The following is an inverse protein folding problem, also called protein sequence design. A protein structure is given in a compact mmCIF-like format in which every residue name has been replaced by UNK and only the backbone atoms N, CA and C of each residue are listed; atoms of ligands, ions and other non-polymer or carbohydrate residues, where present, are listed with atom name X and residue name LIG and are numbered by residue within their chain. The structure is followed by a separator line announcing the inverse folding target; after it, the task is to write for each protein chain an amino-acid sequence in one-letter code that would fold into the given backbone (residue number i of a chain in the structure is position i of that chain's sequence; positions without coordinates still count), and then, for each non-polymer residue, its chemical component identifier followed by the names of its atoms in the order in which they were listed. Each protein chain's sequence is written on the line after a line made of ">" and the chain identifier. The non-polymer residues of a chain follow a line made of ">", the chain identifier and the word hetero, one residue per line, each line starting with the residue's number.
data_IF_755850047525
#
_entry.id   IF_755850047525
#
_cell.length_a   1.000
_cell.length_b   1.000
_cell.length_c   1.000
_cell.angle_alpha   90.00
_cell.angle_beta   90.00
_cell.angle_gamma   90.00
#
_symmetry.space_group_name_H-M   'P 1'
#
loop_
_entity.id
_entity.type
_entity.pdbx_description
1 polymer ?
#
# COMPACT_ATOMS: atom_id res chain seq x y z
N UNK A 1 16.26 3.97 20.60
CA UNK A 1 15.84 3.02 19.78
C UNK A 1 14.62 3.07 19.49
N UNK A 2 14.11 3.21 18.22
CA UNK A 2 12.65 3.36 17.42
C UNK A 2 12.58 1.70 16.84
N UNK A 3 11.01 1.82 16.70
CA UNK A 3 10.62 0.67 15.78
C UNK A 3 11.09 1.01 14.19
N UNK A 4 11.64 0.12 13.81
CA UNK A 4 12.17 0.37 12.25
C UNK A 4 11.49 -0.29 11.27
N UNK A 5 11.09 0.79 10.37
CA UNK A 5 10.21 -0.29 9.59
C UNK A 5 11.18 -0.87 7.97
N UNK A 6 10.29 -1.45 7.87
CA UNK A 6 11.68 -1.98 6.28
C UNK A 6 10.38 -3.08 5.58
N UNK A 7 10.99 -3.06 4.08
CA UNK A 7 10.42 -3.57 2.99
C UNK A 7 10.87 -4.79 2.72
N UNK A 8 10.20 -6.01 2.57
CA UNK A 8 10.78 -6.87 2.14
C UNK A 8 9.70 -7.37 1.11
N UNK A 9 10.37 -7.75 0.00
CA UNK A 9 9.56 -8.61 -0.99
C UNK A 9 8.59 -9.92 -0.52
N UNK A 10 7.21 -9.50 -0.60
CA UNK A 10 5.97 -10.36 -0.07
C UNK A 10 6.09 -11.97 -0.98
N UNK A 11 6.23 -13.37 0.18
CA UNK A 11 6.77 -14.41 -0.44
C UNK A 11 5.38 -14.91 0.13
N UNK A 12 4.69 -16.18 -0.78
CA UNK A 12 4.07 -16.80 -0.54
C UNK A 12 3.39 -17.06 0.56
N UNK A 13 4.34 -17.67 1.52
CA UNK A 13 4.03 -17.79 3.27
C UNK A 13 3.51 -16.56 3.77
N UNK A 14 4.19 -15.93 4.05
CA UNK A 14 4.28 -13.97 4.27
C UNK A 14 2.99 -13.72 3.97
N UNK A 15 2.39 -13.73 2.80
CA UNK A 15 0.57 -13.59 2.52
C UNK A 15 0.07 -14.27 3.39
N UNK A 16 0.21 -15.62 3.44
CA UNK A 16 -0.37 -16.15 4.67
C UNK A 16 -0.56 -15.72 5.83
N UNK A 17 0.58 -15.66 6.53
CA UNK A 17 0.92 -15.23 7.77
C UNK A 17 -0.07 -13.51 8.05
N UNK A 18 0.57 -12.84 6.74
CA UNK A 18 -0.59 -11.34 6.81
C UNK A 18 -1.92 -11.95 6.87
N UNK A 19 -2.12 -12.51 5.70
CA UNK A 19 -3.91 -12.31 5.94
C UNK A 19 -4.20 -13.68 6.95
N UNK A 20 -3.81 -14.01 7.85
CA UNK A 20 -4.14 -15.07 8.89
C UNK A 20 -4.57 -14.14 10.25
N UNK A 21 -4.12 -12.43 10.04
CA UNK A 21 -4.14 -11.89 11.43
C UNK A 21 -5.00 -10.45 10.95
N UNK A 22 -4.93 -10.54 9.67
CA UNK A 22 -5.63 -9.26 8.82
C UNK A 22 -6.81 -8.54 9.16
N UNK A 23 -7.77 -7.45 9.47
CA UNK A 23 -8.27 -7.00 9.96
C UNK A 23 -9.20 -5.98 8.68
N UNK A 24 -9.94 -6.16 8.16
CA UNK A 24 -10.60 -5.20 7.73
C UNK A 24 -11.17 -3.81 7.88
N UNK A 25 -10.72 -2.93 6.79
CA UNK A 25 -10.68 -1.45 7.44
C UNK A 25 -11.97 -0.60 6.97
N UNK A 26 -12.62 0.14 7.56
CA UNK A 26 -13.90 0.64 6.82
C UNK A 26 -13.55 1.93 6.31
N UNK A 27 -12.54 2.27 6.83
CA UNK A 27 -11.48 3.13 5.94
C UNK A 27 -11.32 3.37 4.45
N UNK A 28 -11.62 2.11 3.87
CA UNK A 28 -11.10 1.45 2.77
C UNK A 28 -12.43 1.80 1.82
N UNK A 29 -13.59 1.66 2.28
CA UNK A 29 -15.15 1.83 1.56
C UNK A 29 -15.64 3.17 1.63
N UNK A 30 -15.88 3.70 0.19
CA UNK A 30 -16.56 4.82 0.30
C UNK A 30 -18.34 4.27 1.01
N UNK A 31 -18.78 3.61 0.12
CA UNK A 31 -20.18 3.15 0.70
C UNK A 31 -19.89 2.07 2.18
N UNK A 32 -20.20 2.49 3.33
CA UNK A 32 -19.84 1.45 4.52
C UNK A 32 -20.69 0.45 4.68
N UNK A 33 -21.58 0.10 3.29
CA UNK A 33 -22.49 -1.03 3.34
C UNK A 33 -21.36 -2.74 2.92
N UNK A 34 -21.20 -1.56 2.14
CA UNK A 34 -19.90 -2.63 1.23
C UNK A 34 -18.82 -3.14 2.13
N UNK A 35 -18.93 -3.16 3.39
CA UNK A 35 -17.83 -3.17 4.60
C UNK A 35 -18.21 -4.83 4.59
N UNK A 36 -17.28 -5.62 5.02
CA UNK A 36 -17.41 -7.17 5.43
C UNK A 36 -16.44 -7.75 5.83
N UNK A 37 -16.56 -8.09 7.20
CA UNK A 37 -15.29 -8.92 8.00
C UNK A 37 -14.77 -9.84 7.35
N UNK A 38 -13.07 -9.53 7.53
CA UNK A 38 -12.40 -10.51 6.77
C UNK A 38 -12.27 -11.62 7.54
N UNK A 39 -12.39 -12.76 7.19
CA UNK A 39 -12.11 -14.24 7.36
C UNK A 39 -11.36 -15.30 6.43
N UNK A 40 -10.22 -15.29 7.37
CA UNK A 40 -8.94 -15.89 6.61
C UNK A 40 -9.29 -17.23 5.98
N UNK A 41 -9.53 -17.85 4.27
CA UNK A 41 -9.53 -18.52 3.33
C UNK A 41 -8.39 -18.84 2.67
N UNK A 42 -7.65 -20.37 3.14
CA UNK A 42 -6.20 -20.53 2.23
C UNK A 42 -6.33 -20.25 0.67
N UNK A 43 -7.93 -20.57 -0.12
CA UNK A 43 -7.43 -20.80 -1.15
C UNK A 43 -7.80 -19.58 -1.91
N UNK A 44 -8.30 -18.54 -1.47
CA UNK A 44 -8.82 -17.19 -1.31
C UNK A 44 -7.10 -16.24 -1.56
N UNK A 45 -6.50 -16.75 -0.38
CA UNK A 45 -5.10 -15.88 -0.38
C UNK A 45 -4.50 -16.70 -1.81
N UNK A 46 -4.64 -17.77 -1.68
CA UNK A 46 -3.73 -18.40 -3.05
C UNK A 46 -4.32 -18.12 -4.15
N UNK A 47 -5.75 -17.12 -4.54
CA UNK A 47 -5.91 -16.90 -5.47
C UNK A 47 -5.38 -15.73 -5.65
N UNK A 48 -5.82 -14.57 -4.32
CA UNK A 48 -5.06 -13.57 -5.07
C UNK A 48 -3.42 -13.34 -4.94
N UNK A 49 -2.96 -14.33 -4.21
CA UNK A 49 -1.35 -14.33 -4.64
C UNK A 49 -0.74 -14.54 -6.34
N UNK A 50 -1.49 -15.22 -6.57
CA UNK A 50 -1.64 -15.63 -8.38
C UNK A 50 -2.09 -14.10 -9.37
N UNK A 51 -3.11 -13.58 -8.63
CA UNK A 51 -3.26 -12.40 -9.51
C UNK A 51 -2.36 -11.47 -9.39
N UNK A 52 -1.58 -11.28 -8.16
CA UNK A 52 -0.78 -10.70 -8.20
C UNK A 52 0.29 -10.98 -9.15
N UNK A 53 1.25 -11.76 -9.08
CA UNK A 53 1.53 -12.43 -10.24
C UNK A 53 1.08 -12.42 -11.52
N UNK A 54 0.00 -12.49 -11.99
CA UNK A 54 0.21 -12.80 -13.44
C UNK A 54 -0.34 -11.48 -13.67
N UNK A 55 -0.27 -9.86 -12.81
CA UNK A 55 -0.82 -8.66 -12.86
C UNK A 55 0.59 -8.14 -13.09
N UNK A 56 1.81 -8.64 -13.12
CA UNK A 56 2.66 -8.34 -12.84
C UNK A 56 3.30 -7.16 -11.83
N UNK A 57 2.41 -7.04 -10.53
CA UNK A 57 2.23 -6.19 -9.46
C UNK A 57 3.62 -6.59 -8.49
N UNK A 58 4.47 -5.82 -8.03
CA UNK A 58 5.80 -5.64 -7.06
C UNK A 58 5.27 -5.79 -5.71
N UNK A 59 4.43 -6.70 -4.52
CA UNK A 59 3.92 -6.83 -3.20
C UNK A 59 5.21 -6.82 -2.46
N UNK A 60 5.39 -6.00 -1.51
CA UNK A 60 6.21 -5.98 -0.14
C UNK A 60 5.31 -6.22 1.03
N UNK A 61 6.40 -6.91 1.67
CA UNK A 61 5.71 -6.98 3.53
C UNK A 61 6.19 -5.55 3.53
N UNK A 62 5.52 -5.25 4.69
CA UNK A 62 5.42 -3.51 5.49
C UNK A 62 6.20 -4.47 6.79
N UNK A 63 7.48 -4.45 7.19
CA UNK A 63 8.20 -4.68 8.38
C UNK A 63 8.21 -3.85 9.31
N UNK A 64 8.00 -5.02 10.82
CA UNK A 64 8.26 -4.25 11.59
C UNK A 64 9.08 -5.06 12.79
N UNK A 65 10.39 -5.39 13.12
CA UNK A 65 10.89 -6.54 13.53
C UNK A 65 10.57 -7.68 12.49
N UNK A 66 10.04 -8.59 13.37
CA UNK A 66 9.65 -10.24 12.69
C UNK A 66 8.39 -9.89 11.82
N UNK A 67 7.08 -9.06 12.46
CA UNK A 67 6.41 -8.74 12.13
C UNK A 67 5.40 -8.55 11.14
N UNK A 68 4.83 -8.62 10.02
CA UNK A 68 4.37 -8.02 8.89
C UNK A 68 3.13 -7.08 9.49
N UNK A 69 3.41 -6.10 9.32
CA UNK A 69 2.17 -4.99 9.83
C UNK A 69 1.51 -4.49 8.43
N UNK A 70 1.88 -4.70 7.19
CA UNK A 70 1.26 -4.47 6.06
C UNK A 70 1.56 -5.08 4.80
N UNK A 71 0.52 -4.70 3.72
CA UNK A 71 0.95 -4.89 2.25
C UNK A 71 1.49 -3.33 1.89
N UNK A 72 2.16 -3.18 0.47
CA UNK A 72 2.62 -2.23 -0.10
C UNK A 72 3.12 -2.51 -1.47
N UNK A 73 1.99 -2.22 -2.20
CA UNK A 73 2.24 -2.80 -3.92
C UNK A 73 2.78 -1.79 -4.96
N UNK A 74 3.93 -1.53 -5.58
CA UNK A 74 3.96 -1.15 -6.59
C UNK A 74 3.66 -1.74 -7.84
N UNK A 75 2.26 -1.06 -8.58
CA UNK A 75 1.42 -2.04 -9.89
C UNK A 75 1.56 -1.09 -11.22
N UNK A 76 0.92 -1.58 -12.00
CA UNK A 76 0.43 -0.29 -13.22
C UNK A 76 1.86 0.15 -13.81
N UNK A 77 2.93 -0.79 -13.77
CA UNK A 77 4.34 -0.54 -14.07
C UNK A 77 4.33 -0.03 -15.34
N UNK A 78 4.53 1.20 -15.52
CA UNK A 78 5.37 1.38 -17.41
C UNK A 78 6.68 2.05 -17.12
N UNK A 79 7.53 0.90 -17.87
CA UNK A 79 8.98 0.69 -17.37
C UNK A 79 9.49 2.00 -17.67
N UNK A 80 10.51 3.04 -16.72
CA UNK A 80 11.04 3.94 -17.22
C UNK A 80 10.27 5.80 -17.27
N UNK A 81 8.30 5.40 -16.99
CA UNK A 81 7.89 6.29 -17.07
C UNK A 81 6.83 6.54 -15.59
N UNK A 82 6.11 5.33 -15.48
CA UNK A 82 5.20 5.59 -14.05
C UNK A 82 5.30 4.55 -13.44
N UNK A 83 4.62 4.39 -11.93
CA UNK A 83 4.03 3.52 -11.43
C UNK A 83 2.91 3.77 -10.39
N UNK A 84 1.89 3.12 -9.92
CA UNK A 84 1.10 3.29 -8.67
C UNK A 84 1.49 3.08 -7.24
N UNK A 85 1.44 3.16 -6.33
CA UNK A 85 1.44 2.75 -4.83
C UNK A 85 0.38 2.63 -4.03
N UNK A 86 0.02 1.04 -3.88
CA UNK A 86 -0.87 1.07 -2.74
C UNK A 86 -0.82 0.52 -1.49
N UNK A 87 -1.13 0.93 -0.68
CA UNK A 87 -0.92 0.50 1.22
C UNK A 87 -1.59 -0.09 1.78
N UNK A 88 -1.78 -1.55 2.69
CA UNK A 88 -2.81 -1.46 3.23
C UNK A 88 -1.89 -1.84 4.92
N UNK A 89 -2.61 -1.11 5.76
CA UNK A 89 -2.17 -2.04 6.74
C UNK A 89 -2.90 -3.65 7.61
N UNK A 90 -2.07 -3.58 8.16
CA UNK A 90 -2.41 -5.12 8.52
C UNK A 90 -3.95 -5.39 9.59
N UNK A 91 -3.95 -3.92 10.46
CA UNK A 91 -5.41 -3.93 11.40
C UNK A 91 -5.10 -2.45 11.63
N UNK A 92 -6.55 -1.94 12.29
CA UNK A 92 -6.05 -0.26 12.94
C UNK A 92 -5.48 -0.21 13.80
N UNK A 93 -4.61 -1.04 14.44
CA UNK A 93 -3.61 -0.94 15.85
C UNK A 93 -2.14 -0.26 15.08
N UNK A 94 -2.24 -0.45 13.66
CA UNK A 94 -0.96 0.31 13.30
C UNK A 94 -1.12 1.29 12.58
N UNK A 95 -2.09 1.69 12.67
CA UNK A 95 -2.75 3.61 12.24
C UNK A 95 -2.13 5.03 12.87
N UNK A 96 -1.85 5.22 12.29
CA UNK A 96 -1.19 6.42 13.34
C UNK A 96 -0.27 6.64 14.53
N UNK A 97 0.88 5.50 13.83
CA UNK A 97 2.43 5.58 14.71
C UNK A 97 2.97 5.83 13.82
N UNK A 98 3.12 6.33 12.64
CA UNK A 98 3.95 6.67 11.19
C UNK A 98 4.40 5.42 10.67
N UNK A 99 4.24 4.47 10.73
CA UNK A 99 4.13 3.06 10.18
C UNK A 99 4.15 3.35 8.39
N UNK A 100 2.93 3.74 7.67
CA UNK A 100 2.42 4.00 6.59
C UNK A 100 3.15 5.08 6.23
N UNK A 101 3.25 5.78 6.83
CA UNK A 101 4.34 7.14 6.56
C UNK A 101 5.91 7.06 5.98
N UNK A 102 6.69 6.07 6.90
CA UNK A 102 7.85 5.30 6.68
C UNK A 102 7.47 4.68 5.57
N UNK A 103 6.42 3.17 5.41
CA UNK A 103 6.57 2.92 4.58
C UNK A 103 6.76 3.51 2.97
N UNK A 104 5.96 4.39 2.90
CA UNK A 104 5.59 5.33 1.52
C UNK A 104 6.89 5.79 1.17
N UNK A 105 7.44 6.52 1.92
CA UNK A 105 8.88 7.10 2.13
C UNK A 105 9.87 5.95 1.30
N UNK A 106 10.12 4.94 1.48
CA UNK A 106 10.79 3.75 1.60
C UNK A 106 10.26 3.57 -0.23
N UNK A 107 9.33 3.39 -0.25
CA UNK A 107 8.55 2.50 -1.51
C UNK A 107 8.83 3.80 -2.47
N UNK A 108 9.14 4.97 -2.02
CA UNK A 108 9.30 6.47 -3.18
C UNK A 108 10.51 6.42 -3.99
N UNK A 109 11.62 6.00 -2.53
CA UNK A 109 12.80 5.93 -3.03
C UNK A 109 13.37 4.47 -4.11
N UNK A 110 12.49 3.73 -3.48
CA UNK A 110 13.12 2.25 -4.35
C UNK A 110 12.25 2.63 -6.08
N UNK A 111 10.86 3.13 -6.22
CA UNK A 111 10.62 3.18 -7.40
C UNK A 111 11.63 4.54 -8.22
N UNK A 112 11.70 5.25 -7.54
CA UNK A 112 12.90 6.58 -8.27
C UNK A 112 14.03 6.28 -8.52
N UNK A 113 14.51 5.11 -7.67
CA UNK A 113 15.91 4.99 -7.24
C UNK A 113 16.41 3.80 -7.81
N UNK A 114 15.57 2.80 -7.52
CA UNK A 114 16.04 1.29 -7.64
C UNK A 114 15.41 0.76 -9.42
N UNK A 115 14.31 1.57 -9.61
CA UNK A 115 13.32 1.05 -10.54
C UNK A 115 13.80 1.57 -11.58
N UNK A 116 14.32 3.10 -11.27
CA UNK A 116 14.37 4.22 -12.31
C UNK A 116 13.22 4.77 -12.72
N UNK A 117 11.92 4.88 -12.15
CA UNK A 117 10.46 5.55 -12.64
C UNK A 117 10.46 6.85 -12.17
N UNK A 118 10.59 7.77 -13.02
CA UNK A 118 10.31 9.41 -12.46
C UNK A 118 8.95 9.56 -11.91
N UNK A 119 7.45 8.69 -12.38
CA UNK A 119 6.44 9.32 -11.71
C UNK A 119 5.87 8.40 -11.08
N UNK A 120 5.41 8.76 -9.99
CA UNK A 120 4.40 7.54 -8.93
C UNK A 120 3.10 8.18 -8.62
N UNK A 121 2.11 6.87 -8.71
CA UNK A 121 0.79 7.30 -8.85
C UNK A 121 -0.04 7.31 -7.30
N UNK A 122 -0.53 7.51 -7.02
CA UNK A 122 -1.52 7.16 -5.31
C UNK A 122 -2.81 7.46 -5.46
N UNK A 123 -3.78 7.07 -4.88
CA UNK A 123 -4.90 7.01 -4.73
C UNK A 123 -5.71 6.68 -3.05
N UNK A 124 -6.70 7.57 -2.84
CA UNK A 124 -7.63 7.03 -1.47
C UNK A 124 -8.97 6.93 -1.87
N UNK A 125 -9.64 6.61 -0.78
CA UNK A 125 -11.47 6.76 -1.25
C UNK A 125 -11.05 8.34 -0.71
N UNK A 126 -12.14 9.07 -1.16
CA UNK A 126 -12.81 10.44 -1.08
C UNK A 126 -12.73 10.64 0.07
N UNK A 127 -13.43 9.86 1.47
CA UNK A 127 -13.73 10.03 3.02
C UNK A 127 -12.20 9.44 3.86
N UNK A 128 -11.69 8.90 3.01
CA UNK A 128 -10.17 8.64 4.24
C UNK A 128 -9.27 9.75 4.07
N UNK A 129 -9.34 10.80 5.43
CA UNK A 129 -8.77 12.23 5.08
C UNK A 129 -7.25 11.17 5.90
N UNK A 130 -7.19 9.84 6.43
CA UNK A 130 -5.69 9.86 6.88
C UNK A 130 -4.94 9.30 5.87
N UNK A 131 -5.32 8.83 4.59
CA UNK A 131 -4.63 8.36 3.72
C UNK A 131 -3.77 9.54 3.13
N UNK A 132 -5.12 9.96 3.07
CA UNK A 132 -4.64 11.54 2.31
C UNK A 132 -3.46 12.27 2.78
N UNK A 133 -3.86 12.57 4.14
CA UNK A 133 -2.36 13.51 4.35
C UNK A 133 -1.74 12.67 4.55
N UNK A 134 -1.25 11.44 5.03
CA UNK A 134 -0.19 10.72 4.62
C UNK A 134 1.03 10.65 3.68
N UNK A 135 -0.14 10.65 2.54
CA UNK A 135 0.02 11.12 0.68
C UNK A 135 0.56 12.16 0.69
N UNK A 136 0.38 12.93 0.91
CA UNK A 136 0.07 14.85 1.43
C UNK A 136 1.33 14.98 2.13
N UNK A 137 1.87 14.28 2.85
CA UNK A 137 2.96 14.89 4.04
C UNK A 137 4.11 13.78 3.43
N UNK A 138 4.03 13.12 2.64
CA UNK A 138 5.69 12.10 2.07
C UNK A 138 5.56 12.55 0.97
N UNK A 139 5.03 13.85 0.36
CA UNK A 139 5.88 14.63 -0.48
C UNK A 139 4.55 14.64 -1.92
N UNK A 140 3.22 13.71 -1.93
CA UNK A 140 2.35 13.51 -2.98
C UNK A 140 1.86 14.98 -3.24
N UNK A 141 1.45 15.11 -4.60
CA UNK A 141 0.69 16.21 -4.61
C UNK A 141 -0.82 15.64 -5.26
N UNK A 142 -2.22 16.66 -4.95
CA UNK A 142 -3.39 16.07 -5.56
C UNK A 142 -3.39 16.95 -7.08
N UNK A 143 -4.42 16.03 -7.53
CA UNK A 143 -4.42 15.80 -8.68
C UNK A 143 -5.74 16.32 -9.57
N UNK A 144 -6.39 15.65 -9.43
CA UNK A 144 -8.37 16.07 -9.22
C UNK A 144 -8.85 14.89 -8.54
N UNK A 145 -10.04 14.32 -8.06
CA UNK A 145 -10.70 13.92 -7.65
C UNK A 145 -12.03 13.80 -8.32
N UNK A 146 -12.47 12.25 -8.36
CA UNK A 146 -13.49 11.95 -9.29
C UNK A 146 -14.23 11.67 -7.95
N UNK A 147 -15.89 11.02 -7.79
CA UNK A 147 -17.05 10.72 -6.79
C UNK A 147 -16.67 9.70 -5.64
N UNK A 148 -15.53 8.95 -6.12
CA UNK A 148 -15.56 7.59 -5.47
C UNK A 148 -13.73 8.01 -4.74
N UNK A 149 -12.33 8.90 -5.55
CA UNK A 149 -11.81 9.11 -5.10
C UNK A 149 -10.36 10.05 -5.18
N UNK A 150 -10.21 10.40 -4.64
CA UNK A 150 -8.81 11.56 -4.50
C UNK A 150 -7.49 11.05 -5.14
N UNK A 151 -6.93 11.52 -6.42
CA UNK A 151 -5.35 11.08 -6.92
C UNK A 151 -4.26 12.12 -6.69
N UNK A 152 -3.65 11.74 -6.66
CA UNK A 152 -2.33 12.08 -6.31
C UNK A 152 -1.05 11.56 -7.04
N UNK A 153 -0.07 12.60 -7.42
CA UNK A 153 1.00 11.78 -8.10
C UNK A 153 2.37 12.79 -7.30
N UNK A 154 3.43 12.19 -6.97
CA UNK A 154 4.86 12.46 -6.94
C UNK A 154 6.20 12.32 -8.18
N UNK A 155 6.41 13.38 -8.51
CA UNK A 155 7.74 13.03 -9.35
C UNK A 155 9.20 13.16 -8.76
N UNK A 156 9.97 12.56 -9.39
CA UNK A 156 11.30 12.78 -9.11
C UNK A 156 11.83 14.14 -9.06
N UNK A 157 12.49 14.52 -8.41
CA UNK A 157 13.57 15.86 -8.65
C UNK A 157 14.36 15.24 -9.03
N UNK A 158 15.13 16.43 -10.17
CA UNK A 158 16.19 16.10 -11.24
C UNK A 158 17.79 16.49 -10.37
#
# INVERSE_FOLDING_TARGET
>A
MGEEILLKPMTPEMYHEFFREYQNDMDLYLDKNEFFEYVYDKSKVDAYIQRQIDLNRLPFAIMLGNDIVGELKIYDIVNGESATLGITMKNKNYKDRGFGTRAEQLAIEYVFYQLDIPVLYADSVITNTRSQHVLEKVGFQFIYADEQRKHYKITRSL
#
